data_IF_780950629263
#
_entry.id   IF_780950629263
#
_cell.length_a   1.000
_cell.length_b   1.000
_cell.length_c   1.000
_cell.angle_alpha   90.00
_cell.angle_beta   90.00
_cell.angle_gamma   90.00
#
_symmetry.space_group_name_H-M   'P 1'
#
loop_
_entity.id
_entity.type
_entity.pdbx_description
1 polymer ?
#
# COMPACT_ATOMS: atom_id res chain seq x y z
N UNK A 1 -4.33 32.42 -70.95
CA UNK A 1 -4.52 31.98 -68.83
C UNK A 1 -5.05 31.31 -68.31
N UNK A 2 -5.95 30.28 -68.95
CA UNK A 2 -7.09 29.55 -68.20
C UNK A 2 -6.86 28.44 -68.04
N UNK A 3 -5.87 27.79 -68.59
CA UNK A 3 -5.11 26.57 -68.43
C UNK A 3 -4.00 26.06 -67.13
N UNK A 4 -3.32 26.93 -66.56
CA UNK A 4 -2.99 27.14 -65.49
C UNK A 4 -3.52 27.31 -63.86
N UNK A 5 -4.44 27.93 -63.90
CA UNK A 5 -5.54 27.71 -62.92
C UNK A 5 -6.22 26.27 -62.50
N UNK A 6 -6.29 25.53 -63.40
CA UNK A 6 -7.19 24.20 -63.45
C UNK A 6 -6.32 23.09 -62.91
N UNK A 7 -4.86 23.09 -63.16
CA UNK A 7 -3.34 22.20 -62.59
C UNK A 7 -3.27 22.85 -60.90
N UNK A 8 -3.30 23.93 -60.58
CA UNK A 8 -3.25 24.22 -58.94
C UNK A 8 -4.45 23.95 -58.24
N UNK A 9 -5.23 24.18 -58.75
CA UNK A 9 -6.83 23.30 -58.07
C UNK A 9 -6.49 22.27 -57.61
N UNK A 10 -6.09 21.64 -58.35
CA UNK A 10 -6.27 19.48 -58.56
C UNK A 10 -5.38 19.16 -57.24
N UNK A 11 -4.19 19.84 -57.41
CA UNK A 11 -3.17 19.79 -56.32
C UNK A 11 -3.43 19.88 -54.82
N UNK A 12 -4.16 20.48 -54.68
CA UNK A 12 -4.70 20.99 -53.36
C UNK A 12 -5.85 20.24 -52.28
N UNK A 13 -6.83 19.97 -53.68
CA UNK A 13 -7.53 18.51 -53.53
C UNK A 13 -7.15 17.56 -52.99
N UNK A 14 -5.86 17.00 -52.75
CA UNK A 14 -5.57 15.22 -52.92
C UNK A 14 -4.70 15.28 -51.81
N UNK A 15 -4.55 16.44 -50.33
CA UNK A 15 -3.97 16.21 -49.32
C UNK A 15 -5.37 15.50 -48.44
N UNK A 16 -5.98 14.71 -48.83
CA UNK A 16 -6.63 13.64 -47.91
C UNK A 16 -6.21 13.78 -45.91
N UNK A 17 -7.09 14.30 -45.72
CA UNK A 17 -6.54 14.50 -44.38
C UNK A 17 -6.29 13.00 -43.90
N UNK A 18 -5.16 12.57 -43.90
CA UNK A 18 -5.07 10.89 -43.13
C UNK A 18 -5.77 11.39 -42.02
N UNK A 19 -6.97 10.77 -41.41
CA UNK A 19 -7.24 11.20 -40.46
C UNK A 19 -6.40 10.25 -39.42
N UNK A 20 -5.45 10.66 -38.49
CA UNK A 20 -4.81 9.99 -37.76
C UNK A 20 -5.30 8.87 -36.76
N UNK A 21 -5.70 7.68 -36.74
CA UNK A 21 -6.05 6.89 -36.05
C UNK A 21 -5.59 7.09 -34.65
N UNK A 22 -6.63 6.79 -34.05
CA UNK A 22 -6.65 7.21 -32.56
C UNK A 22 -6.86 5.59 -31.62
N UNK A 23 -5.53 5.66 -30.77
CA UNK A 23 -5.16 4.48 -30.48
C UNK A 23 -5.22 5.23 -28.54
N UNK A 24 -6.33 4.59 -28.06
CA UNK A 24 -6.84 4.94 -26.09
C UNK A 24 -6.30 3.89 -25.67
N UNK A 25 -5.82 4.26 -24.37
CA UNK A 25 -5.85 3.44 -23.40
C UNK A 25 -6.87 4.06 -22.21
N UNK A 26 -7.46 3.36 -21.75
CA UNK A 26 -8.43 3.91 -20.84
C UNK A 26 -7.87 2.60 -19.29
N UNK A 27 -9.21 3.48 -17.85
CA UNK A 27 -8.93 2.66 -17.02
C UNK A 27 -10.43 1.73 -16.78
N UNK A 28 -10.59 0.47 -16.62
CA UNK A 28 -11.41 -0.42 -16.52
C UNK A 28 -11.85 -0.59 -14.59
N UNK A 29 -12.53 0.17 -14.12
CA UNK A 29 -12.59 -0.51 -12.54
C UNK A 29 -11.13 0.07 -11.61
N UNK A 30 -11.32 -0.16 -10.62
CA UNK A 30 -10.62 0.05 -9.38
C UNK A 30 -9.02 -0.43 -9.30
N UNK A 31 -8.03 0.40 -8.18
CA UNK A 31 -6.65 -0.88 -8.39
C UNK A 31 -7.54 -2.17 -7.25
N UNK A 32 -6.87 -3.44 -7.58
CA UNK A 32 -7.07 -4.19 -6.61
C UNK A 32 -5.74 -4.51 -5.85
N UNK A 33 -5.92 -4.55 -4.85
CA UNK A 33 -4.48 -5.37 -4.29
C UNK A 33 -4.79 -6.82 -3.64
N UNK A 34 -3.54 -7.62 -4.22
CA UNK A 34 -3.65 -8.52 -3.33
C UNK A 34 -2.02 -8.75 -2.84
N UNK A 35 -2.36 -10.37 -1.95
CA UNK A 35 -1.10 -10.66 -1.28
C UNK A 35 0.36 -10.52 -1.60
N UNK A 36 0.36 -9.99 -3.12
CA UNK A 36 1.75 -10.26 -3.60
C UNK A 36 1.53 -9.29 -5.18
N UNK A 37 0.45 -8.97 -5.08
CA UNK A 37 0.41 -7.95 -6.53
C UNK A 37 -0.77 -6.43 -6.55
N UNK A 38 -0.71 -5.71 -6.90
CA UNK A 38 -0.85 -4.55 -7.00
C UNK A 38 -1.46 -4.43 -8.44
N UNK A 39 -2.74 -4.60 -8.73
CA UNK A 39 -3.12 -4.52 -10.28
C UNK A 39 -4.30 -4.07 -10.52
N UNK A 40 -4.05 -2.99 -11.81
CA UNK A 40 -5.42 -2.18 -12.70
C UNK A 40 -5.33 -2.78 -13.94
N UNK A 41 -7.07 -2.71 -14.02
CA UNK A 41 -7.59 -3.20 -15.10
C UNK A 41 -7.57 -1.89 -16.06
N UNK A 42 -7.15 -2.28 -17.40
CA UNK A 42 -7.18 -1.25 -18.90
C UNK A 42 -7.96 -1.82 -19.91
N UNK A 43 -8.04 -1.40 -20.30
CA UNK A 43 -8.60 -1.47 -21.45
C UNK A 43 -8.41 -0.64 -22.98
N UNK A 44 -8.20 -1.03 -23.74
CA UNK A 44 -7.48 -0.31 -25.34
C UNK A 44 -8.28 -0.08 -26.30
N UNK A 45 -8.91 0.74 -26.77
CA UNK A 45 -9.66 1.64 -27.95
C UNK A 45 -8.94 1.87 -29.12
N UNK A 46 -9.45 1.63 -30.14
CA UNK A 46 -9.25 2.21 -31.43
C UNK A 46 -10.62 2.89 -32.06
N UNK A 47 -10.60 3.75 -33.10
CA UNK A 47 -11.43 4.83 -33.39
C UNK A 47 -11.70 4.19 -34.97
N UNK A 48 -10.92 2.91 -35.21
CA UNK A 48 -11.12 2.24 -36.67
C UNK A 48 -10.93 0.83 -36.65
N UNK A 49 -10.63 0.35 -37.63
CA UNK A 49 -10.80 -1.36 -37.58
C UNK A 49 -9.50 -1.85 -38.38
N UNK A 50 -8.71 -1.18 -37.83
CA UNK A 50 -7.14 -1.39 -38.19
C UNK A 50 -7.04 -3.08 -37.69
N UNK A 51 -5.60 -3.26 -38.30
CA UNK A 51 -5.15 -4.91 -37.60
C UNK A 51 -3.22 -3.46 -36.87
N UNK A 52 -2.98 -3.71 -35.77
CA UNK A 52 -2.03 -2.97 -35.49
C UNK A 52 -1.49 -3.77 -34.24
N UNK A 53 0.34 -3.76 -34.34
CA UNK A 53 1.21 -3.78 -32.99
C UNK A 53 1.03 -2.65 -32.42
N UNK A 54 0.71 -3.14 -30.77
CA UNK A 54 0.59 -1.78 -30.21
C UNK A 54 1.77 -2.03 -29.02
N UNK A 55 2.45 -0.95 -29.35
CA UNK A 55 3.79 -0.79 -28.10
C UNK A 55 3.61 0.15 -27.07
N UNK A 56 4.22 -0.28 -26.00
CA UNK A 56 3.98 0.79 -24.62
C UNK A 56 5.74 1.28 -24.38
N UNK A 57 6.08 2.48 -23.65
CA UNK A 57 7.38 2.83 -23.87
C UNK A 57 7.34 3.65 -22.13
N UNK A 58 8.05 3.11 -20.87
CA UNK A 58 7.80 4.01 -19.92
C UNK A 58 8.80 5.09 -20.15
N UNK A 59 8.27 6.55 -19.80
CA UNK A 59 8.81 7.82 -20.02
C UNK A 59 9.41 8.14 -18.79
N UNK A 60 9.44 7.63 -17.75
CA UNK A 60 10.04 7.32 -16.61
C UNK A 60 10.83 6.64 -16.53
N UNK A 61 11.67 6.62 -15.39
CA UNK A 61 12.49 5.16 -14.79
C UNK A 61 11.94 4.69 -13.84
N UNK A 62 11.00 5.15 -12.90
CA UNK A 62 10.57 4.29 -12.14
C UNK A 62 9.06 5.01 -11.72
N UNK A 63 8.06 3.93 -11.30
CA UNK A 63 6.89 4.84 -10.98
C UNK A 63 6.81 5.59 -9.66
N UNK A 64 6.37 6.97 -9.46
CA UNK A 64 6.51 8.15 -8.57
C UNK A 64 5.44 7.90 -7.92
N UNK A 65 5.03 8.19 -6.36
CA UNK A 65 3.97 8.44 -5.52
C UNK A 65 4.18 9.83 -5.85
N UNK A 66 2.78 10.43 -6.17
CA UNK A 66 2.17 11.50 -6.22
C UNK A 66 2.95 12.65 -5.46
N UNK A 67 3.43 12.37 -4.18
CA UNK A 67 3.95 13.12 -3.26
C UNK A 67 5.63 13.52 -3.49
N UNK A 68 6.07 12.45 -4.25
CA UNK A 68 7.34 12.34 -4.97
C UNK A 68 8.73 11.85 -3.63
N UNK A 69 7.81 10.99 -2.91
CA UNK A 69 8.47 10.40 -2.22
C UNK A 69 9.33 9.16 -2.49
N UNK A 70 8.36 8.36 -2.61
CA UNK A 70 8.30 6.93 -2.80
C UNK A 70 8.78 6.25 -4.50
N UNK A 71 9.44 5.24 -4.51
CA UNK A 71 9.34 4.91 -5.82
C UNK A 71 9.41 3.54 -6.00
N UNK A 72 8.55 3.23 -7.14
CA UNK A 72 8.19 1.76 -7.58
C UNK A 72 9.21 1.40 -8.41
N UNK A 73 10.72 0.51 -8.34
CA UNK A 73 11.15 0.27 -9.90
C UNK A 73 10.71 -0.11 -10.65
N UNK A 74 10.91 -0.06 -12.27
CA UNK A 74 10.24 -0.84 -13.74
C UNK A 74 10.21 -1.99 -13.24
N UNK A 75 11.82 -2.62 -12.97
CA UNK A 75 11.28 -4.24 -12.88
C UNK A 75 10.50 -4.89 -12.02
N UNK A 76 9.25 -4.20 -11.51
CA UNK A 76 8.50 -4.77 -9.86
C UNK A 76 6.82 -4.14 -11.03
N UNK A 77 6.87 -3.39 -12.18
CA UNK A 77 5.76 -3.42 -13.02
C UNK A 77 6.03 -3.69 -14.85
N UNK A 78 4.92 -4.61 -14.79
CA UNK A 78 4.56 -5.07 -16.02
C UNK A 78 3.40 -5.00 -16.45
N UNK A 79 3.01 -5.02 -18.21
CA UNK A 79 1.45 -5.46 -18.69
C UNK A 79 1.27 -6.94 -18.97
N UNK A 80 0.49 -7.20 -17.92
CA UNK A 80 -0.12 -8.84 -18.91
C UNK A 80 -1.51 -8.21 -19.98
N UNK A 81 -1.66 -9.00 -20.84
CA UNK A 81 -2.21 -9.01 -22.18
C UNK A 81 -2.65 -9.88 -22.16
N UNK A 82 -3.33 -10.58 -21.07
CA UNK A 82 -4.04 -11.60 -21.20
C UNK A 82 -3.13 -12.92 -21.55
N UNK A 83 -2.37 -13.45 -22.13
CA UNK A 83 -1.45 -14.60 -22.24
C UNK A 83 -0.24 -14.35 -21.72
N UNK A 84 -0.05 -13.01 -21.42
CA UNK A 84 1.67 -12.84 -21.05
C UNK A 84 2.11 -11.92 -20.47
N UNK A 85 3.20 -11.93 -19.50
CA UNK A 85 3.35 -10.72 -18.75
C UNK A 85 4.42 -9.95 -19.35
N UNK A 86 4.25 -8.50 -19.97
CA UNK A 86 5.62 -8.12 -20.45
C UNK A 86 6.21 -7.19 -19.95
N UNK A 87 7.14 -7.47 -19.58
CA UNK A 87 8.48 -6.48 -19.10
C UNK A 87 8.78 -5.47 -19.61
N UNK A 88 8.73 -4.11 -18.49
CA UNK A 88 9.09 -3.05 -19.66
C UNK A 88 10.64 -2.52 -19.29
N UNK A 89 11.06 -2.13 -19.88
CA UNK A 89 12.46 -0.98 -19.35
C UNK A 89 12.00 0.62 -20.24
N UNK A 90 12.98 1.28 -19.60
CA UNK A 90 12.78 2.68 -19.52
C UNK A 90 13.46 2.94 -21.15
N UNK A 91 12.61 3.73 -21.62
CA UNK A 91 12.77 4.48 -22.85
C UNK A 91 12.46 3.58 -23.89
N UNK A 92 12.66 2.07 -24.06
CA UNK A 92 12.27 1.43 -24.94
C UNK A 92 10.77 0.77 -25.06
N UNK A 93 9.93 0.47 -26.32
CA UNK A 93 8.73 0.07 -26.68
C UNK A 93 9.46 -1.60 -26.55
N UNK A 94 8.35 -1.83 -25.78
CA UNK A 94 7.77 -3.34 -25.65
C UNK A 94 6.28 -3.65 -26.23
N UNK A 95 6.22 -4.74 -27.12
CA UNK A 95 5.16 -5.46 -27.58
C UNK A 95 4.10 -5.44 -26.67
N UNK A 96 2.90 -5.03 -27.09
CA UNK A 96 1.60 -5.53 -25.67
C UNK A 96 1.23 -6.47 -26.76
N UNK A 97 0.73 -6.00 -27.67
CA UNK A 97 -0.21 -7.16 -28.64
C UNK A 97 0.54 -6.86 -30.19
N UNK A 98 0.76 -8.12 -30.54
CA UNK A 98 1.03 -8.48 -32.43
C UNK A 98 -0.56 -8.95 -32.69
N UNK A 99 -0.61 -7.56 -33.52
CA UNK A 99 -1.90 -8.49 -34.72
C UNK A 99 -3.19 -8.13 -34.10
N UNK A 100 -2.92 -6.96 -33.25
CA UNK A 100 -4.30 -6.82 -32.57
C UNK A 100 -5.38 -6.39 -33.40
N UNK A 101 -6.62 -6.84 -34.28
CA UNK A 101 -7.62 -5.95 -34.33
C UNK A 101 -8.45 -5.80 -33.96
N UNK A 102 -8.97 -4.57 -33.83
CA UNK A 102 -9.15 -3.34 -32.92
C UNK A 102 -11.19 -2.99 -33.22
N UNK A 103 -11.59 -3.54 -34.54
CA UNK A 103 -12.82 -3.65 -35.32
C UNK A 103 -14.15 -3.04 -34.08
N UNK A 104 -13.89 -2.46 -33.55
CA UNK A 104 -14.90 -1.67 -32.92
C UNK A 104 -15.08 -2.78 -30.98
N UNK A 105 -13.98 -3.33 -31.09
CA UNK A 105 -13.92 -4.02 -29.28
C UNK A 105 -12.71 -3.37 -28.81
N UNK A 106 -13.27 -3.33 -27.65
CA UNK A 106 -12.05 -2.87 -26.89
C UNK A 106 -11.40 -4.29 -26.45
N UNK A 107 -10.34 -3.77 -26.21
CA UNK A 107 -9.49 -5.54 -25.36
C UNK A 107 -9.16 -4.61 -24.16
N UNK A 108 -8.59 -5.84 -23.44
CA UNK A 108 -8.54 -6.05 -21.81
C UNK A 108 -6.99 -5.93 -21.80
N UNK A 109 -6.56 -5.47 -20.92
CA UNK A 109 -5.25 -5.83 -20.17
C UNK A 109 -5.11 -5.50 -18.36
N UNK A 110 -4.00 -5.82 -18.22
CA UNK A 110 -3.82 -5.33 -17.03
C UNK A 110 -2.20 -4.75 -16.54
N UNK A 111 -2.27 -4.27 -15.89
CA UNK A 111 -0.88 -3.40 -15.15
C UNK A 111 -0.78 -4.21 -13.83
N UNK A 112 -0.06 -4.75 -13.45
CA UNK A 112 0.12 -4.98 -12.39
C UNK A 112 2.06 -4.52 -11.85
N UNK A 113 1.90 -4.48 -10.52
CA UNK A 113 3.30 -3.94 -10.09
C UNK A 113 3.41 -5.38 -9.09
N UNK A 114 4.54 -6.19 -8.93
CA UNK A 114 5.15 -7.50 -8.09
C UNK A 114 5.91 -7.53 -7.28
N UNK A 115 6.32 -8.17 -6.60
CA UNK A 115 7.58 -8.37 -5.54
C UNK A 115 7.95 -6.84 -5.11
N UNK A 116 7.17 -5.84 -4.75
CA UNK A 116 7.20 -4.56 -4.13
C UNK A 116 7.29 -4.12 -2.28
N UNK A 117 6.99 -6.07 -1.87
CA UNK A 117 6.83 -5.33 -0.51
C UNK A 117 6.08 -4.69 0.43
N UNK A 118 6.03 -4.14 0.99
CA UNK A 118 4.96 -3.23 1.91
C UNK A 118 5.41 -2.04 1.14
N UNK A 119 4.12 -1.93 -0.01
CA UNK A 119 4.48 -0.59 -0.66
C UNK A 119 3.65 0.31 -0.03
N UNK A 120 4.26 1.77 0.56
CA UNK A 120 3.46 2.79 1.14
C UNK A 120 1.81 2.91 0.63
N UNK A 121 0.65 3.21 1.38
CA UNK A 121 -0.09 3.47 0.68
C UNK A 121 -0.35 5.26 0.05
N UNK A 122 -0.61 5.74 -0.97
CA UNK A 122 -0.59 6.30 -1.56
C UNK A 122 -1.28 6.42 -2.96
N UNK A 123 -0.94 7.43 -3.68
CA UNK A 123 -1.22 7.34 -5.29
C UNK A 123 0.25 7.61 -5.89
N UNK A 124 0.25 6.47 -6.99
CA UNK A 124 1.36 6.05 -7.67
C UNK A 124 1.29 6.34 -9.27
N UNK A 125 2.03 6.91 -9.68
CA UNK A 125 2.04 7.40 -11.10
C UNK A 125 3.34 7.31 -11.70
N UNK A 126 2.89 6.73 -13.93
CA UNK A 126 3.97 6.89 -14.20
C UNK A 126 3.74 6.86 -15.74
N UNK A 127 4.14 7.71 -16.74
CA UNK A 127 3.68 8.42 -18.18
C UNK A 127 4.39 6.87 -19.09
N UNK A 128 3.35 6.63 -19.81
CA UNK A 128 3.49 5.81 -21.19
C UNK A 128 3.71 6.62 -22.46
N UNK A 129 4.45 6.32 -23.31
CA UNK A 129 4.37 6.70 -24.95
C UNK A 129 3.63 5.35 -25.27
N UNK A 130 2.49 4.97 -26.15
CA UNK A 130 1.42 4.34 -26.69
C UNK A 130 2.23 4.44 -28.54
N UNK A 131 2.27 3.33 -29.05
CA UNK A 131 2.76 3.35 -30.64
C UNK A 131 2.19 2.60 -30.92
N UNK A 132 0.97 2.59 -32.33
CA UNK A 132 0.31 1.89 -32.88
C UNK A 132 0.93 1.88 -33.72
N UNK A 133 1.81 0.72 -34.74
CA UNK A 133 2.13 0.17 -35.99
C UNK A 133 0.93 -0.70 -36.60
N UNK A 134 0.56 -0.34 -37.95
CA UNK A 134 -0.13 -0.54 -38.86
C UNK A 134 0.59 -2.23 -39.44
N UNK A 135 -0.02 -3.22 -38.91
CA UNK A 135 0.63 -4.58 -39.35
C UNK A 135 0.77 -4.28 -41.29
N UNK A 136 -0.06 -3.78 -41.65
CA UNK A 136 -0.23 -4.48 -43.44
C UNK A 136 1.21 -3.66 -43.87
N UNK A 137 1.15 -2.24 -43.26
CA UNK A 137 2.47 -0.98 -44.22
C UNK A 137 3.59 -1.79 -43.46
N UNK A 138 3.75 -1.68 -42.59
CA UNK A 138 4.55 -1.46 -40.95
C UNK A 138 5.03 0.08 -40.90
N UNK A 139 3.71 0.83 -40.93
CA UNK A 139 3.89 2.12 -40.73
C UNK A 139 3.41 2.87 -38.57
N UNK A 140 4.16 3.64 -38.62
CA UNK A 140 3.31 4.05 -36.96
C UNK A 140 2.13 4.99 -37.96
N UNK A 141 0.82 4.01 -37.13
CA UNK A 141 -0.35 4.80 -37.80
C UNK A 141 -0.76 5.85 -36.58
N UNK A 142 -0.14 5.31 -35.45
CA UNK A 142 -0.72 6.72 -33.95
C UNK A 142 0.09 6.08 -32.82
N UNK A 143 0.32 7.31 -32.46
CA UNK A 143 0.80 7.92 -31.32
C UNK A 143 0.28 8.63 -30.42
N UNK A 144 0.52 8.13 -29.32
CA UNK A 144 -0.62 8.82 -27.64
C UNK A 144 0.71 8.94 -26.45
N UNK A 145 -0.15 9.45 -25.75
CA UNK A 145 0.55 9.28 -24.16
C UNK A 145 -0.55 8.69 -23.24
N UNK A 146 -0.14 7.95 -22.20
CA UNK A 146 -1.20 7.39 -20.95
C UNK A 146 -0.29 7.69 -19.76
N UNK A 147 -1.48 8.02 -18.90
CA UNK A 147 -0.50 8.35 -17.51
C UNK A 147 -1.38 7.07 -16.60
N UNK A 148 -0.28 6.06 -16.45
CA UNK A 148 -0.60 4.77 -15.58
C UNK A 148 -0.28 5.52 -14.08
N UNK A 149 -1.79 5.19 -13.30
CA UNK A 149 -1.87 5.30 -11.74
C UNK A 149 -2.63 3.95 -11.18
N UNK A 150 -1.65 3.91 -10.01
CA UNK A 150 -2.46 2.65 -8.98
C UNK A 150 -2.63 4.00 -7.67
N UNK A 151 -3.75 3.75 -6.90
CA UNK A 151 -4.35 3.68 -5.73
C UNK A 151 -4.23 2.62 -4.85
N UNK A 152 -3.24 2.91 -4.09
CA UNK A 152 -2.53 1.92 -2.79
C UNK A 152 -3.27 2.19 -1.88
N UNK A 153 -3.88 1.76 -1.23
CA UNK A 153 -5.22 1.88 0.47
C UNK A 153 -4.55 1.70 1.64
N UNK A 154 -4.57 2.29 1.94
CA UNK A 154 -3.91 2.02 4.00
C UNK A 154 -4.49 0.04 4.10
N UNK A 155 -3.49 -0.31 4.50
CA UNK A 155 -3.86 -1.88 4.88
C UNK A 155 -2.37 -1.92 6.38
N UNK A 156 -3.27 -2.31 7.35
CA UNK A 156 -3.10 -2.83 8.77
C UNK A 156 -3.44 -3.82 9.11
N UNK A 157 -2.12 -4.27 9.97
CA UNK A 157 -2.52 -5.76 10.38
C UNK A 157 -1.55 -5.59 12.13
N UNK A 158 -2.30 -6.34 12.59
CA UNK A 158 -1.76 -6.81 14.15
C UNK A 158 -2.07 -8.27 14.41
N UNK A 159 -0.79 -8.63 15.32
CA UNK A 159 -0.59 -10.03 15.85
C UNK A 159 -0.14 -9.95 16.91
N UNK A 160 -0.87 -10.66 17.66
CA UNK A 160 0.01 -11.42 19.20
C UNK A 160 0.63 -12.29 19.16
N UNK A 161 1.68 -11.99 19.83
CA UNK A 161 3.09 -13.67 19.88
C UNK A 161 2.67 -13.69 21.74
N UNK A 162 2.92 -14.81 21.63
CA UNK A 162 2.95 -15.47 22.95
C UNK A 162 1.90 -15.00 24.13
N UNK A 163 2.06 -15.41 25.08
CA UNK A 163 1.08 -15.62 26.44
C UNK A 163 0.99 -14.84 26.81
N UNK A 164 -0.49 -14.32 27.66
CA UNK A 164 -1.51 -13.81 28.69
C UNK A 164 -0.32 -13.37 29.39
N UNK A 165 0.07 -12.67 29.32
CA UNK A 165 0.72 -11.71 30.60
C UNK A 165 0.19 -12.18 31.62
N UNK A 166 1.28 -12.53 32.93
CA UNK A 166 0.90 -13.23 34.24
C UNK A 166 1.53 -11.96 35.05
N UNK A 167 0.88 -11.77 36.13
CA UNK A 167 1.77 -11.02 36.90
C UNK A 167 1.47 -11.46 38.33
N UNK A 168 2.36 -12.40 39.25
CA UNK A 168 2.91 -13.32 39.59
C UNK A 168 2.88 -12.80 41.40
N UNK A 169 2.02 -12.75 42.54
CA UNK A 169 2.13 -12.14 43.81
C UNK A 169 2.49 -12.86 44.55
N UNK A 170 4.05 -13.35 45.12
CA UNK A 170 3.91 -13.90 46.06
C UNK A 170 3.32 -13.23 48.06
N UNK A 171 3.56 -13.87 48.87
CA UNK A 171 2.52 -13.36 50.24
C UNK A 171 3.61 -12.08 50.77
N UNK A 172 5.30 -12.28 50.19
CA UNK A 172 5.53 -10.86 50.77
C UNK A 172 4.78 -9.74 49.81
N UNK A 173 4.36 -10.06 48.36
CA UNK A 173 4.15 -8.97 47.67
C UNK A 173 2.88 -8.33 48.12
N UNK A 174 2.70 -9.45 48.61
CA UNK A 174 0.95 -8.87 49.09
C UNK A 174 0.83 -8.15 50.24
N UNK A 175 1.65 -7.80 51.48
CA UNK A 175 2.22 -6.98 52.34
C UNK A 175 3.08 -5.66 52.23
N UNK A 176 4.21 -5.67 51.19
CA UNK A 176 4.55 -4.91 50.38
C UNK A 176 4.12 -3.71 49.73
N UNK A 177 3.49 -2.48 50.40
CA UNK A 177 2.87 -1.55 49.95
C UNK A 177 3.57 -0.90 48.90
N UNK A 178 4.80 -0.74 48.67
CA UNK A 178 5.59 0.17 47.89
C UNK A 178 6.24 -0.91 46.99
N UNK A 179 5.96 -1.87 47.03
CA UNK A 179 6.61 -3.01 45.99
C UNK A 179 5.89 -3.27 44.91
N UNK A 180 6.36 -3.19 43.76
CA UNK A 180 6.20 -2.65 42.24
C UNK A 180 6.28 -4.06 41.54
N UNK A 181 5.01 -5.21 41.17
CA UNK A 181 5.44 -6.43 40.75
C UNK A 181 5.15 -6.59 38.77
N UNK A 182 6.09 -6.65 38.66
CA UNK A 182 5.84 -6.73 36.75
C UNK A 182 5.47 -8.08 36.36
N UNK A 183 4.81 -8.05 34.87
CA UNK A 183 4.26 -9.53 34.37
C UNK A 183 5.80 -10.48 34.17
N UNK A 184 5.84 -11.71 34.15
CA UNK A 184 7.04 -12.54 34.01
C UNK A 184 7.27 -12.89 32.45
N UNK A 185 6.11 -12.99 31.81
CA UNK A 185 6.70 -12.69 30.30
C UNK A 185 6.00 -11.75 29.49
N UNK A 186 7.12 -10.35 28.83
CA UNK A 186 6.28 -9.49 28.19
C UNK A 186 5.80 -9.40 26.49
N UNK A 187 4.16 -9.68 26.66
CA UNK A 187 3.77 -9.88 25.61
C UNK A 187 4.25 -8.84 24.45
N UNK A 188 4.27 -9.78 22.98
CA UNK A 188 4.77 -9.04 21.69
C UNK A 188 4.26 -8.98 20.85
N UNK A 189 3.93 -7.66 20.16
CA UNK A 189 2.99 -7.38 19.55
C UNK A 189 3.37 -6.78 18.12
N UNK A 190 3.29 -7.22 17.30
CA UNK A 190 4.05 -7.68 15.36
C UNK A 190 2.75 -6.65 14.75
N UNK A 191 3.01 -5.77 13.78
CA UNK A 191 2.75 -4.95 13.27
C UNK A 191 3.21 -4.90 11.79
N UNK A 192 2.02 -4.99 10.91
CA UNK A 192 2.45 -4.75 9.75
C UNK A 192 1.39 -3.47 9.20
N UNK A 193 2.00 -2.71 8.47
CA UNK A 193 1.25 -1.57 7.66
C UNK A 193 1.93 -0.58 6.75
N UNK A 194 1.26 -0.30 5.81
CA UNK A 194 1.65 0.55 4.33
C UNK A 194 1.82 1.87 4.84
N UNK A 195 0.95 2.78 5.81
CA UNK A 195 0.71 3.39 6.30
C UNK A 195 1.43 3.88 7.56
N UNK A 196 2.11 5.28 8.07
CA UNK A 196 2.27 5.83 9.47
C UNK A 196 1.40 4.96 10.01
N UNK A 197 1.95 4.66 11.52
CA UNK A 197 1.00 4.00 12.04
C UNK A 197 0.99 4.40 13.81
N UNK A 198 0.00 4.23 14.58
CA UNK A 198 0.34 4.14 16.02
C UNK A 198 -0.62 3.05 16.69
N UNK A 199 -0.05 2.72 17.45
CA UNK A 199 -0.59 1.33 18.69
C UNK A 199 -1.06 2.42 20.20
N UNK A 200 -2.17 2.20 20.41
CA UNK A 200 -2.71 2.36 22.03
C UNK A 200 -3.26 0.75 22.31
N UNK A 201 -3.05 1.17 23.57
CA UNK A 201 -4.47 0.14 24.24
C UNK A 201 -5.12 0.88 24.84
N UNK A 202 -6.52 -0.09 25.46
CA UNK A 202 -7.41 0.44 26.18
C UNK A 202 -7.42 -0.73 26.96
N UNK A 203 -7.82 -0.70 28.33
CA UNK A 203 -8.00 -1.36 29.47
C UNK A 203 -9.38 -1.12 29.65
N UNK A 204 -10.40 -2.55 29.69
CA UNK A 204 -11.87 -2.38 29.99
C UNK A 204 -12.28 -1.78 31.26
N UNK A 205 -11.18 -2.71 32.24
CA UNK A 205 -12.00 -2.79 34.00
C UNK A 205 -10.55 -3.60 34.40
N UNK A 206 -10.24 -3.03 35.79
CA UNK A 206 -9.55 -3.36 36.08
C UNK A 206 -10.16 -3.84 37.85
N UNK A 207 -9.94 -5.24 37.70
CA UNK A 207 -10.73 -5.49 39.20
C UNK A 207 -10.24 -5.16 40.61
N UNK A 208 -11.75 -4.97 41.20
CA UNK A 208 -11.64 -4.14 42.41
C UNK A 208 -10.70 -4.84 43.52
N UNK A 209 -10.13 -4.00 43.54
CA UNK A 209 -8.92 -4.17 45.04
C UNK A 209 -7.52 -4.58 45.17
N UNK A 210 -6.93 -5.05 44.00
CA UNK A 210 -6.05 -5.57 43.52
C UNK A 210 -5.00 -4.29 43.61
N UNK A 211 -4.81 -3.09 43.23
CA UNK A 211 -4.04 -2.14 42.87
C UNK A 211 -4.07 -1.07 41.82
N UNK A 212 -2.39 -0.34 41.74
CA UNK A 212 -2.80 0.56 40.29
C UNK A 212 -2.09 -0.12 39.54
N UNK A 213 -2.41 -0.74 38.09
CA UNK A 213 -2.07 -1.04 36.98
C UNK A 213 -1.15 -0.26 35.80
N UNK A 214 0.10 -0.15 35.78
CA UNK A 214 0.66 0.33 35.08
C UNK A 214 1.31 -0.38 33.55
N UNK A 215 1.52 0.43 32.92
CA UNK A 215 2.27 -0.40 31.10
C UNK A 215 3.34 0.74 31.04
N UNK A 216 4.28 0.21 30.11
CA UNK A 216 5.13 0.80 29.60
C UNK A 216 5.60 -0.18 28.49
N UNK A 217 6.59 0.45 27.53
CA UNK A 217 7.39 -0.16 26.67
C UNK A 217 8.65 -0.76 26.79
N UNK A 218 8.91 -1.66 26.68
CA UNK A 218 10.30 -2.25 27.11
C UNK A 218 11.42 -2.78 26.34
N UNK A 219 10.78 -3.05 24.59
CA UNK A 219 11.52 -3.48 23.57
C UNK A 219 10.48 -3.21 22.95
N UNK A 220 11.42 -2.79 21.64
CA UNK A 220 10.57 -2.53 20.58
C UNK A 220 11.80 -2.89 19.41
N UNK A 221 11.39 -3.10 17.71
CA UNK A 221 11.66 -3.14 16.93
C UNK A 221 12.69 -1.99 16.38
N UNK A 222 13.39 -1.39 15.21
CA UNK A 222 14.24 -0.55 14.69
C UNK A 222 13.34 0.06 13.79
N UNK A 223 11.89 0.47 13.44
CA UNK A 223 10.98 0.63 12.80
C UNK A 223 10.16 1.73 13.45
N UNK A 224 10.39 1.23 14.97
CA UNK A 224 9.20 1.90 16.02
C UNK A 224 9.81 3.25 16.39
N UNK A 225 9.55 4.26 15.63
CA UNK A 225 10.20 5.74 16.12
C UNK A 225 9.89 6.22 17.31
N UNK A 226 8.92 6.09 18.48
CA UNK A 226 7.88 6.67 19.62
C UNK A 226 8.07 5.32 20.00
N UNK A 227 8.59 5.10 21.37
CA UNK A 227 7.85 4.71 22.45
C UNK A 227 7.46 5.08 23.89
N UNK A 228 6.23 4.19 24.65
CA UNK A 228 6.33 4.85 26.20
C UNK A 228 7.15 3.97 26.87
N UNK A 229 8.06 4.41 27.20
CA UNK A 229 8.93 4.51 27.92
C UNK A 229 9.18 4.58 29.66
N UNK A 230 8.13 5.51 29.80
CA UNK A 230 7.42 6.00 31.07
C UNK A 230 6.34 4.84 31.70
N UNK A 231 5.91 4.72 32.88
CA UNK A 231 5.31 4.11 33.30
C UNK A 231 4.26 4.87 33.54
N UNK A 232 2.76 4.72 32.90
CA UNK A 232 1.39 5.29 32.92
C UNK A 232 0.77 4.39 33.30
N UNK A 233 -0.37 5.02 34.40
CA UNK A 233 -1.26 4.01 34.88
C UNK A 233 -2.62 4.31 33.94
N UNK A 234 -2.94 2.83 34.07
CA UNK A 234 -4.01 2.51 32.89
C UNK A 234 -5.15 2.79 33.95
N UNK A 235 -6.03 3.90 33.32
CA UNK A 235 -7.42 4.16 33.72
C UNK A 235 -8.48 3.76 32.98
N UNK A 236 -9.60 2.13 33.38
CA UNK A 236 -10.46 1.82 32.59
C UNK A 236 -11.22 3.10 31.38
N UNK A 237 -11.14 2.40 29.85
CA UNK A 237 -12.07 3.00 29.30
C UNK A 237 -10.71 4.31 28.40
N UNK A 238 -9.28 4.66 28.95
CA UNK A 238 -8.55 5.64 28.55
C UNK A 238 -7.92 4.49 27.51
N UNK A 239 -7.51 5.46 26.44
CA UNK A 239 -7.04 5.08 25.65
C UNK A 239 -4.90 5.67 25.75
N UNK A 240 -4.29 4.58 25.66
CA UNK A 240 -2.94 5.11 25.99
C UNK A 240 -1.92 4.84 24.63
N UNK A 241 -1.82 5.85 23.90
CA UNK A 241 -0.45 5.49 23.15
C UNK A 241 1.31 4.71 23.52
N UNK A 242 1.14 3.83 23.23
CA UNK A 242 2.31 3.09 23.70
C UNK A 242 3.00 2.75 22.67
N UNK A 243 3.17 3.22 21.06
CA UNK A 243 4.04 3.13 19.99
C UNK A 243 3.82 3.91 18.59
N UNK A 244 4.69 4.27 18.11
CA UNK A 244 4.44 5.27 16.32
C UNK A 244 5.69 4.47 15.90
N UNK A 245 5.40 4.31 14.79
CA UNK A 245 6.26 4.02 13.75
C UNK A 245 5.69 4.53 11.96
N UNK A 246 6.87 4.30 11.37
CA UNK A 246 6.44 4.76 9.87
C UNK A 246 6.24 3.93 8.54
N UNK A 247 5.35 4.21 7.75
CA UNK A 247 5.66 3.32 6.73
C UNK A 247 6.75 2.61 5.65
N UNK A 248 6.77 1.84 5.19
CA UNK A 248 6.53 0.60 5.37
C UNK A 248 6.89 -0.24 6.96
N UNK A 249 6.01 -0.66 7.23
CA UNK A 249 6.39 -1.49 8.71
C UNK A 249 5.67 -3.12 8.79
N UNK A 250 7.15 -3.63 8.39
CA UNK A 250 7.08 -5.08 7.94
C UNK A 250 7.50 -6.36 9.02
N UNK A 251 6.52 -6.64 9.99
CA UNK A 251 6.76 -7.97 11.26
C UNK A 251 7.10 -6.67 12.35
N UNK A 252 7.44 -5.58 12.15
CA UNK A 252 7.99 -4.49 13.36
C UNK A 252 7.34 -5.18 14.50
N UNK A 253 7.93 -4.75 15.91
CA UNK A 253 7.60 -5.37 17.29
C UNK A 253 7.54 -4.21 18.61
N UNK A 254 6.77 -4.16 18.94
CA UNK A 254 6.81 -4.20 20.20
C UNK A 254 6.04 -4.69 21.33
N UNK A 255 7.13 -4.55 22.63
CA UNK A 255 6.86 -5.18 23.37
C UNK A 255 6.60 -4.64 24.73
N UNK A 256 5.68 -4.90 25.80
CA UNK A 256 4.63 -4.23 26.66
C UNK A 256 5.29 -5.44 28.36
N UNK A 257 5.78 -4.13 28.94
CA UNK A 257 5.24 -4.19 30.43
C UNK A 257 4.34 -4.00 31.07
N UNK A 258 3.76 -4.81 32.09
CA UNK A 258 2.29 -4.45 32.96
C UNK A 258 3.14 -4.60 34.14
N UNK A 259 2.52 -3.54 34.99
CA UNK A 259 3.26 -3.78 36.42
C UNK A 259 1.62 -3.75 36.89
N UNK A 260 1.83 -4.10 38.46
CA UNK A 260 0.97 -3.96 39.44
C UNK A 260 1.42 -3.00 40.80
N UNK A 261 0.73 -2.09 41.35
CA UNK A 261 1.77 -1.61 42.41
C UNK A 261 0.36 -1.21 43.52
N UNK A 262 0.70 -2.11 44.69
CA UNK A 262 -0.91 -1.73 45.67
C UNK A 262 -1.13 -0.61 46.11
N UNK A 263 -2.74 -0.32 45.92
CA UNK A 263 -3.48 1.31 46.28
C UNK A 263 -3.25 1.29 47.98
N UNK A 264 -3.43 2.26 48.90
CA UNK A 264 -3.30 2.83 49.93
C UNK A 264 -3.92 1.56 51.05
N UNK A 265 -2.83 1.24 51.62
CA UNK A 265 -2.90 0.65 53.09
C UNK A 265 -4.18 -0.79 52.86
N UNK A 266 -4.79 -1.49 51.98
CA UNK A 266 -5.12 -2.65 51.86
C UNK A 266 -4.52 -3.58 51.45
N UNK A 267 -4.72 -5.41 51.73
CA UNK A 267 -4.16 -6.09 51.82
C UNK A 267 -4.76 -6.18 49.89
N UNK A 268 -3.87 -6.80 49.25
CA UNK A 268 -4.46 -7.43 48.07
C UNK A 268 -5.00 -8.49 48.39
N UNK A 269 -6.41 -9.12 48.43
CA UNK A 269 -6.62 -10.41 48.38
C UNK A 269 -6.41 -11.71 48.00
N UNK A 270 -6.37 -12.60 48.35
CA UNK A 270 -5.94 -13.62 47.43
C UNK A 270 -6.93 -14.14 46.68
N UNK A 271 -6.60 -14.43 45.51
CA UNK A 271 -7.35 -14.51 44.75
C UNK A 271 -6.84 -14.66 42.79
N UNK A 272 -7.47 -14.81 41.49
CA UNK A 272 -7.37 -14.61 40.50
C UNK A 272 -7.93 -13.60 39.88
N UNK A 273 -7.22 -12.46 39.24
CA UNK A 273 -7.41 -11.36 39.27
C UNK A 273 -7.27 -11.08 37.41
N UNK A 274 -8.91 -10.84 36.20
CA UNK A 274 -8.62 -11.17 34.99
C UNK A 274 -9.05 -9.74 34.52
N UNK A 275 -7.73 -8.75 33.66
CA UNK A 275 -8.21 -7.83 33.17
C UNK A 275 -8.70 -7.87 31.89
N UNK A 276 -9.13 -7.54 30.86
CA UNK A 276 -8.84 -7.02 29.58
C UNK A 276 -8.15 -5.73 29.13
N UNK A 277 -6.92 -6.10 27.77
CA UNK A 277 -6.40 -4.91 27.20
C UNK A 277 -6.63 -5.28 26.00
N UNK A 278 -7.43 -4.15 25.32
CA UNK A 278 -7.28 -4.21 23.97
C UNK A 278 -6.70 -2.73 23.20
N UNK A 279 -5.74 -3.61 22.28
CA UNK A 279 -4.70 -3.51 21.40
C UNK A 279 -5.37 -2.70 19.84
N UNK A 280 -4.70 -1.18 19.70
CA UNK A 280 -5.64 -0.55 19.08
C UNK A 280 -4.47 -0.05 17.63
N UNK A 281 -5.19 -0.54 16.62
CA UNK A 281 -3.71 -0.26 15.43
C UNK A 281 -4.20 1.05 14.73
N UNK A 282 -4.31 1.96 14.47
CA UNK A 282 -4.75 2.91 13.37
C UNK A 282 -3.02 4.13 12.90
N UNK A 283 -3.75 4.19 11.57
CA UNK A 283 -3.18 5.25 10.75
C UNK A 283 -2.92 6.60 11.23
N UNK A 284 -1.94 7.19 11.13
CA UNK A 284 -1.32 8.47 11.31
C UNK A 284 -1.52 9.62 10.51
N UNK A 285 -2.59 10.22 10.31
CA UNK A 285 -3.05 11.30 9.39
C UNK A 285 -2.38 12.35 9.20
#
# INVERSE_FOLDING_TARGET
MKKILLTTLLMVLGCAAVQASMVIIDYQGETVVRPQSVERNLIINSDDGGVYNIAVRPLEDAMRSVDGNVTIPLSNLYINNTREDVYLRYNEYSNIFDGLSMGGVAKNMTAKIRDFGMVPAGTYAINFGVQATDLETGQIAATSTFNLQFIIPSVQEISLHNEVPRIVLGAEDAFNKSKKVSNETSPMIYINSNCDWELALNADNFGDGAGDYYVRTVSASSGVNERLLERVLLTPGKEIVIAKGKAPANNEYVSVEYSLEGRDKKFIPSGNYENRVKYILREIR
#
